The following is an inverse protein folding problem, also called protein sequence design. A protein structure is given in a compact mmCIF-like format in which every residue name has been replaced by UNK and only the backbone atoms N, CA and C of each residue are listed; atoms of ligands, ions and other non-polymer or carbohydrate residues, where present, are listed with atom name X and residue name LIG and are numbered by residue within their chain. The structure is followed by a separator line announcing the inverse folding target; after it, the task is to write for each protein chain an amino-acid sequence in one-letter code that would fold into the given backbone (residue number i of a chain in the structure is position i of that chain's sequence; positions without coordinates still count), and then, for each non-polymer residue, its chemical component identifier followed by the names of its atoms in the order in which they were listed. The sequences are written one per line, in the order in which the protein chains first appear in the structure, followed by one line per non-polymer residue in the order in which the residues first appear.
data_IF_656771143969
#
_entry.id   IF_656771143969
#
_cell.length_a   1.000
_cell.length_b   1.000
_cell.length_c   1.000
_cell.angle_alpha   90.00
_cell.angle_beta   90.00
_cell.angle_gamma   90.00
#
_symmetry.space_group_name_H-M   'P 1'
#
loop_
_entity.id
_entity.type
_entity.pdbx_description
1 polymer ?
#
# COMPACT_ATOMS: atom_id res chain seq x y z
N UNK A 1 -16.10 12.69 20.60
CA UNK A 1 -15.94 14.25 20.34
C UNK A 1 -15.16 14.11 19.52
N UNK A 2 -16.02 13.88 17.88
CA UNK A 2 -14.73 14.83 16.58
C UNK A 2 -14.32 15.87 16.80
N UNK A 3 -12.73 15.97 16.75
CA UNK A 3 -12.00 17.26 16.67
C UNK A 3 -12.75 17.86 15.31
N UNK A 4 -12.75 19.52 15.54
CA UNK A 4 -13.22 20.31 14.07
C UNK A 4 -11.65 20.39 13.16
N UNK A 5 -10.44 19.88 13.57
CA UNK A 5 -9.49 19.36 12.89
C UNK A 5 -9.43 18.00 12.55
N UNK A 6 -10.87 16.92 12.82
CA UNK A 6 -10.41 15.70 12.01
C UNK A 6 -11.57 16.36 10.91
N UNK A 7 -12.81 17.38 11.25
CA UNK A 7 -13.39 17.66 9.88
C UNK A 7 -12.51 18.31 8.61
N UNK A 8 -11.70 18.49 8.83
CA UNK A 8 -10.79 19.28 7.45
C UNK A 8 -11.89 18.07 6.40
N UNK A 9 -12.31 18.68 5.52
CA UNK A 9 -13.16 17.99 4.31
C UNK A 9 -11.61 17.49 3.56
N UNK A 10 -11.09 17.17 3.43
CA UNK A 10 -10.39 16.51 2.98
C UNK A 10 -10.92 16.24 1.00
N UNK A 11 -10.39 16.92 0.66
CA UNK A 11 -10.86 16.61 -1.19
C UNK A 11 -10.92 15.26 -1.71
N UNK A 12 -11.76 14.72 -2.59
CA UNK A 12 -11.56 13.55 -3.42
C UNK A 12 -10.31 13.82 -3.84
N UNK A 13 -9.39 15.12 -4.46
CA UNK A 13 -8.64 14.78 -5.14
C UNK A 13 -7.13 14.29 -4.26
N UNK A 14 -7.29 15.17 -2.80
CA UNK A 14 -6.01 14.55 -1.88
C UNK A 14 -6.56 12.87 -1.38
N UNK A 15 -7.50 12.46 -1.69
CA UNK A 15 -7.63 11.40 -1.00
C UNK A 15 -7.38 10.29 -2.28
N UNK A 16 -7.56 10.93 -3.75
CA UNK A 16 -6.72 9.88 -4.67
C UNK A 16 -5.41 10.25 -4.52
N UNK A 17 -4.97 11.20 -4.08
CA UNK A 17 -3.38 11.52 -4.29
C UNK A 17 -2.96 10.54 -2.96
N UNK A 18 -2.98 10.66 -1.92
CA UNK A 18 -2.83 10.04 -0.91
C UNK A 18 -3.10 8.13 -1.86
N UNK A 19 -4.18 7.91 -2.05
CA UNK A 19 -4.03 6.22 -2.72
C UNK A 19 -3.21 5.88 -3.50
N UNK A 20 -2.69 7.13 -4.24
CA UNK A 20 -1.70 6.74 -5.56
C UNK A 20 -0.09 6.47 -4.86
N UNK A 21 0.28 7.16 -3.99
CA UNK A 21 1.33 7.56 -2.79
C UNK A 21 1.57 6.37 -2.26
N UNK A 22 0.37 5.48 -1.63
CA UNK A 22 -0.17 4.35 -0.70
C UNK A 22 0.58 3.38 -1.68
N UNK A 23 -0.22 3.30 -3.09
CA UNK A 23 0.29 1.85 -3.51
C UNK A 23 1.78 2.23 -4.36
N UNK A 24 2.58 3.19 -4.62
CA UNK A 24 3.54 3.91 -4.83
C UNK A 24 4.61 3.42 -4.07
N UNK A 25 4.67 3.47 -2.80
CA UNK A 25 5.44 2.98 -1.63
C UNK A 25 4.94 1.48 -1.50
N UNK A 26 3.50 0.53 -1.65
CA UNK A 26 3.80 -0.21 -1.62
C UNK A 26 4.76 -0.89 -2.62
N UNK A 27 4.64 -0.85 -3.67
CA UNK A 27 5.68 -1.18 -4.52
C UNK A 27 6.91 -0.90 -4.43
N UNK A 28 7.30 0.03 -4.16
CA UNK A 28 8.22 -0.04 -3.42
C UNK A 28 9.20 -0.42 -2.86
N UNK A 29 8.37 -0.72 -1.42
CA UNK A 29 8.51 -1.97 -0.54
C UNK A 29 8.66 -3.02 -0.88
N UNK A 30 8.51 -3.59 -2.16
CA UNK A 30 8.04 -4.96 -2.30
C UNK A 30 9.13 -5.16 -3.61
N UNK A 31 9.74 -4.09 -4.62
CA UNK A 31 10.87 -4.32 -5.11
C UNK A 31 11.82 -4.27 -3.73
N UNK A 32 12.00 -3.49 -2.82
CA UNK A 32 13.29 -3.98 -1.94
C UNK A 32 13.28 -5.32 -1.50
N UNK A 33 12.53 -5.52 -0.83
CA UNK A 33 11.91 -6.93 -0.26
C UNK A 33 12.21 -7.96 -1.75
N UNK A 34 12.20 -8.52 -2.65
CA UNK A 34 12.52 -8.94 -4.04
C UNK A 34 14.06 -8.69 -3.72
N UNK A 35 14.55 -7.44 -3.72
CA UNK A 35 16.06 -7.56 -3.99
C UNK A 35 16.60 -7.81 -2.42
N UNK A 36 16.58 -7.83 -1.52
CA UNK A 36 16.95 -8.28 -0.11
C UNK A 36 16.86 -9.73 0.10
N UNK A 37 15.33 -10.41 -0.61
CA UNK A 37 16.10 -11.59 -0.64
C UNK A 37 16.77 -12.38 -1.82
N UNK A 38 17.25 -11.64 -2.63
CA UNK A 38 18.26 -11.78 -3.74
C UNK A 38 19.66 -11.77 -2.96
N UNK A 39 19.74 -10.66 -2.37
CA UNK A 39 20.90 -10.61 -1.69
C UNK A 39 21.36 -11.86 -0.76
N UNK A 40 20.15 -12.03 0.27
CA UNK A 40 20.26 -12.99 0.71
C UNK A 40 20.73 -14.69 0.27
N UNK A 41 20.41 -14.66 -0.80
CA UNK A 41 20.51 -15.88 -0.98
C UNK A 41 21.89 -15.99 -1.77
N UNK A 42 22.49 -14.78 -1.82
CA UNK A 42 23.91 -14.45 -2.57
C UNK A 42 24.28 -14.91 -1.15
N UNK A 43 24.31 -13.90 -0.25
CA UNK A 43 24.90 -14.32 1.29
C UNK A 43 24.88 -15.80 1.77
N UNK A 44 23.91 -16.29 1.78
CA UNK A 44 23.90 -17.65 2.55
C UNK A 44 24.94 -18.44 1.52
N UNK A 45 25.08 -18.37 -0.03
CA UNK A 45 25.78 -19.17 -1.05
C UNK A 45 27.20 -18.81 -0.69
N UNK A 46 28.05 -17.78 -0.67
CA UNK A 46 29.01 -17.27 0.00
C UNK A 46 29.57 -17.57 1.43
N UNK A 47 28.89 -17.47 2.30
CA UNK A 47 28.49 -17.96 3.51
C UNK A 47 28.99 -19.81 3.42
N UNK A 48 28.21 -20.55 2.50
CA UNK A 48 28.50 -21.70 2.54
C UNK A 48 29.86 -22.35 1.74
N UNK A 49 30.26 -21.65 0.62
CA UNK A 49 31.60 -21.66 -0.18
C UNK A 49 32.79 -21.36 0.72
N UNK A 50 32.89 -20.10 1.59
CA UNK A 50 33.94 -19.71 2.05
C UNK A 50 34.28 -20.39 3.53
N UNK A 51 33.21 -20.92 4.43
CA UNK A 51 33.08 -21.87 5.52
C UNK A 51 34.11 -22.80 5.81
N UNK A 52 35.01 -23.44 4.89
CA UNK A 52 36.05 -24.31 4.69
C UNK A 52 37.12 -23.67 4.96
N UNK A 53 37.09 -22.40 4.33
CA UNK A 53 38.55 -21.65 4.14
C UNK A 53 38.65 -20.28 4.94
N UNK A 54 37.62 -19.64 5.78
CA UNK A 54 37.63 -18.78 6.70
C UNK A 54 36.12 -18.99 7.62
N UNK A 55 35.94 -19.89 8.27
CA UNK A 55 34.40 -19.96 9.11
C UNK A 55 34.03 -18.70 10.00
N UNK A 56 35.05 -17.90 10.40
CA UNK A 56 34.36 -16.65 10.94
C UNK A 56 34.05 -15.49 10.17
N UNK A 57 34.48 -15.17 8.72
CA UNK A 57 33.80 -14.97 7.59
C UNK A 57 32.30 -15.20 7.00
N UNK A 58 32.42 -16.71 7.22
CA UNK A 58 31.13 -17.95 6.36
C UNK A 58 30.45 -17.54 7.89
N UNK A 59 30.58 -17.08 9.26
CA UNK A 59 28.97 -17.10 10.27
C UNK A 59 28.43 -15.36 9.65
N UNK A 60 29.94 -14.56 10.11
CA UNK A 60 29.47 -12.84 9.53
C UNK A 60 28.28 -12.67 8.42
N UNK A 61 28.73 -13.54 7.50
CA UNK A 61 27.61 -13.28 5.98
C UNK A 61 26.47 -13.95 6.31
N UNK A 62 26.21 -15.16 7.05
CA UNK A 62 25.00 -15.73 7.38
C UNK A 62 24.29 -15.18 8.66
N UNK A 63 24.79 -14.63 9.55
CA UNK A 63 24.33 -13.43 9.91
C UNK A 63 23.58 -12.62 9.56
N UNK A 64 24.53 -12.13 8.36
CA UNK A 64 23.87 -10.62 7.23
C UNK A 64 22.88 -11.02 6.69
N UNK A 65 22.97 -12.19 6.18
CA UNK A 65 21.99 -12.95 5.68
C UNK A 65 19.97 -13.01 6.33
N UNK A 66 20.27 -13.81 7.47
CA UNK A 66 19.67 -13.47 8.62
C UNK A 66 18.91 -12.17 8.68
N UNK A 67 19.52 -11.58 8.94
CA UNK A 67 19.06 -9.54 9.23
C UNK A 67 18.28 -9.45 8.18
N UNK A 68 19.34 -9.77 6.59
CA UNK A 68 18.03 -8.93 5.98
C UNK A 68 17.06 -10.27 5.70
N UNK A 69 17.03 -11.08 5.93
CA UNK A 69 15.56 -11.83 6.02
C UNK A 69 14.57 -11.02 6.65
N UNK A 70 14.85 -11.15 8.37
CA UNK A 70 14.30 -10.17 8.64
C UNK A 70 13.65 -8.54 8.41
N UNK A 71 14.56 -7.89 7.81
CA UNK A 71 14.30 -6.58 6.88
C UNK A 71 13.09 -7.27 5.82
N UNK A 72 13.41 -8.07 5.15
CA UNK A 72 12.41 -8.09 4.16
C UNK A 72 11.25 -8.63 4.54
N UNK A 73 10.91 -9.43 5.54
CA UNK A 73 9.62 -9.87 6.16
C UNK A 73 8.96 -8.42 6.51
N UNK A 74 9.77 -7.72 7.41
CA UNK A 74 8.87 -6.98 7.82
C UNK A 74 8.87 -5.00 6.22
N UNK A 75 9.38 -5.38 5.89
CA UNK A 75 9.10 -4.78 4.17
C UNK A 75 8.14 -5.71 3.29
N UNK A 76 7.36 -6.42 3.60
CA UNK A 76 6.85 -6.95 3.16
C UNK A 76 5.15 -6.80 4.07
N UNK A 77 5.59 -7.07 5.27
CA UNK A 77 4.19 -6.63 6.19
C UNK A 77 3.16 -5.19 5.64
N UNK A 78 4.77 -4.35 5.83
CA UNK A 78 4.46 -2.78 5.67
C UNK A 78 3.96 -2.55 4.00
N UNK A 79 4.47 -3.48 3.29
CA UNK A 79 3.47 -3.02 1.97
C UNK A 79 2.66 -3.51 1.79
N UNK A 80 2.11 -4.63 2.61
CA UNK A 80 0.71 -5.11 2.47
C UNK A 80 -0.54 -4.30 3.75
N UNK A 81 0.62 -3.68 4.45
CA UNK A 81 0.04 -2.59 4.99
C UNK A 81 -1.17 -1.39 4.24
N UNK A 82 0.23 -0.80 3.76
CA UNK A 82 0.26 0.26 2.88
C UNK A 82 -1.46 -0.20 1.60
N UNK A 83 -1.50 -1.54 0.89
CA UNK A 83 -2.24 -1.30 0.62
C UNK A 83 -3.62 -1.55 1.05
N UNK A 84 -3.83 -2.55 2.56
CA UNK A 84 -5.05 -2.32 2.80
C UNK A 84 -5.75 -0.70 2.83
N UNK A 85 -4.76 0.17 3.35
CA UNK A 85 -4.58 1.22 3.48
C UNK A 85 -5.57 2.37 2.57
N UNK A 86 -4.52 1.64 1.00
CA UNK A 86 -4.82 2.45 0.12
C UNK A 86 -6.38 1.63 -0.52
N UNK A 87 -6.77 0.58 -0.30
CA UNK A 87 -8.07 0.10 -0.42
C UNK A 87 -9.54 0.88 0.29
N UNK A 88 -8.94 0.69 2.12
CA UNK A 88 -10.08 1.86 2.51
C UNK A 88 -9.87 3.24 2.40
N UNK A 89 -8.82 3.97 1.57
CA UNK A 89 -9.19 5.21 1.31
C UNK A 89 -10.25 5.40 0.04
N UNK A 90 -9.70 4.18 -1.05
CA UNK A 90 -10.39 4.09 -2.11
C UNK A 90 -11.72 3.95 -1.68
N UNK A 91 -11.98 3.19 -0.53
CA UNK A 91 -13.46 2.54 -0.66
C UNK A 91 -14.44 4.01 -0.11
N UNK A 92 -13.66 4.78 0.80
CA UNK A 92 -14.25 5.93 1.01
C UNK A 92 -14.54 7.28 -0.45
N UNK A 93 -13.75 6.85 -1.53
CA UNK A 93 -14.11 7.79 -2.47
C UNK A 93 -14.94 7.14 -3.40
N UNK A 94 -15.22 5.63 -3.15
CA UNK A 94 -16.30 5.30 -4.03
C UNK A 94 -17.68 5.02 -3.08
N UNK A 95 -17.76 5.27 -1.74
CA UNK A 95 -18.63 5.70 -1.46
C UNK A 95 -19.55 7.53 -1.63
N UNK A 96 -18.22 8.54 -1.54
CA UNK A 96 -18.54 9.63 -2.03
C UNK A 96 -19.16 9.82 -3.31
N UNK A 97 -18.69 9.26 -4.52
CA UNK A 97 -19.10 8.68 -5.83
C UNK A 97 -20.50 8.67 -5.58
N UNK A 98 -20.51 7.37 -5.19
CA UNK A 98 -22.12 6.81 -4.93
C UNK A 98 -23.29 7.64 -4.36
N UNK A 99 -22.73 8.15 -3.43
CA UNK A 99 -23.83 9.81 -2.75
C UNK A 99 -23.92 10.79 -3.81
N UNK A 100 -22.67 11.19 -4.45
CA UNK A 100 -22.51 12.03 -5.55
C UNK A 100 -24.04 11.66 -6.58
N UNK A 101 -23.85 10.58 -7.21
CA UNK A 101 -24.64 9.72 -8.16
C UNK A 101 -25.64 9.24 -8.12
N UNK A 102 -26.35 9.75 -6.15
CA UNK A 102 -27.64 9.84 -5.78
C UNK A 102 -28.87 10.58 -5.59
N UNK A 103 -27.65 12.12 -5.64
CA UNK A 103 -28.62 13.53 -5.70
C UNK A 103 -28.53 14.08 -6.94
N UNK A 104 -28.03 13.80 -8.02
CA UNK A 104 -28.59 13.84 -9.49
C UNK A 104 -29.99 13.09 -9.74
N UNK A 105 -31.01 12.09 -8.78
CA UNK A 105 -32.09 11.81 -8.82
C UNK A 105 -32.89 12.64 -8.53
N UNK A 106 -32.98 14.02 -8.12
CA UNK A 106 -34.21 14.83 -8.05
C UNK A 106 -34.16 15.78 -9.48
N UNK A 107 -33.35 15.84 -9.74
CA UNK A 107 -33.79 16.43 -11.73
C UNK A 107 -34.08 15.18 -12.56
N UNK A 108 -33.79 13.76 -12.18
CA UNK A 108 -34.52 13.12 -13.05
C UNK A 108 -35.73 12.62 -12.59
N UNK A 109 -36.33 12.64 -11.39
CA UNK A 109 -37.53 12.75 -11.29
C UNK A 109 -38.24 14.14 -11.31
N UNK A 110 -38.04 15.32 -11.39
CA UNK A 110 -38.65 16.19 -11.51
C UNK A 110 -38.87 16.18 -13.39
N UNK A 111 -37.46 15.99 -13.76
CA UNK A 111 -37.80 15.94 -15.86
C UNK A 111 -39.20 14.75 -15.69
N UNK A 112 -39.13 13.43 -15.00
CA UNK A 112 -39.95 12.74 -15.65
C UNK A 112 -41.97 13.15 -15.16
N UNK A 113 -41.53 13.91 -14.34
CA UNK A 113 -42.60 14.32 -13.75
C UNK A 113 -43.71 15.90 -14.14
N UNK A 114 -42.20 15.87 -15.23
CA UNK A 114 -42.62 17.25 -16.17
C UNK A 114 -43.26 16.16 -17.43
N UNK A 115 -42.66 14.88 -17.92
CA UNK A 115 -43.05 14.56 -18.98
C UNK A 115 -44.55 13.59 -18.88
N UNK A 116 -44.86 13.74 -17.82
CA UNK A 116 -46.26 12.77 -17.48
C UNK A 116 -47.49 13.60 -17.45
N UNK A 117 -47.45 14.87 -18.13
CA UNK A 117 -48.06 15.60 -17.91
C UNK A 117 -48.24 16.70 -19.21
N UNK A 118 -48.19 15.92 -19.94
CA UNK A 118 -48.40 16.14 -21.44
C UNK A 118 -49.73 15.15 -21.96
#
# INVERSE_FOLDING_TARGET
MFSEKDLVARSIEDMTQEVKELMAESKRLREEYEAALQKEGELRRESVDCRPTNPELAESLWQEAEHLKDDAREMLRLSTEMRLRAAEVQHRIDIHDQIESLDDYEGVWQKAARAGRS
#
